data_IF_575793894409
#
_entry.id   IF_575793894409
#
_cell.length_a   1.000
_cell.length_b   1.000
_cell.length_c   1.000
_cell.angle_alpha   90.00
_cell.angle_beta   90.00
_cell.angle_gamma   90.00
#
_symmetry.space_group_name_H-M   'P 1'
#
loop_
_entity.id
_entity.type
_entity.pdbx_description
1 polymer ?
#
# COMPACT_ATOMS: atom_id res chain seq x y z
N UNK A 1 41.96 32.15 -20.86
CA UNK A 1 40.83 31.70 -20.41
C UNK A 1 39.76 30.97 -21.34
N UNK A 2 38.61 30.05 -21.61
CA UNK A 2 38.11 29.56 -20.02
C UNK A 2 38.33 27.97 -20.13
N UNK A 3 38.25 27.89 -19.20
CA UNK A 3 38.15 25.38 -18.92
C UNK A 3 36.62 26.05 -18.72
N UNK A 4 35.50 25.28 -19.44
CA UNK A 4 34.22 24.97 -18.56
C UNK A 4 34.62 23.03 -18.92
N UNK A 5 34.79 23.26 -17.29
CA UNK A 5 34.33 21.73 -16.95
C UNK A 5 32.77 21.34 -16.61
N UNK A 6 32.63 20.45 -17.48
CA UNK A 6 31.26 19.86 -17.38
C UNK A 6 31.21 18.77 -16.77
N UNK A 7 30.53 18.89 -14.89
CA UNK A 7 30.43 18.43 -13.95
C UNK A 7 28.88 17.20 -14.63
N UNK A 8 29.49 16.17 -15.23
CA UNK A 8 28.00 15.14 -15.03
C UNK A 8 27.89 15.10 -14.09
N UNK A 9 26.89 15.10 -13.88
CA UNK A 9 26.01 14.97 -12.45
C UNK A 9 25.09 13.68 -13.03
N UNK A 10 25.76 12.71 -12.84
CA UNK A 10 25.02 11.19 -12.90
C UNK A 10 23.92 10.95 -11.97
N UNK A 11 22.56 11.19 -12.03
CA UNK A 11 21.55 10.84 -10.94
C UNK A 11 22.10 9.23 -11.02
N UNK A 12 22.57 8.64 -9.81
CA UNK A 12 22.43 7.15 -9.62
C UNK A 12 21.44 7.00 -9.25
N UNK A 13 19.83 7.20 -8.60
CA UNK A 13 18.85 6.52 -7.99
C UNK A 13 17.96 6.12 -9.25
N UNK A 14 18.19 6.17 -11.24
CA UNK A 14 17.17 5.54 -11.78
C UNK A 14 17.72 4.24 -12.33
N UNK A 15 19.17 4.71 -12.28
CA UNK A 15 19.51 2.75 -12.31
C UNK A 15 19.41 1.68 -11.82
N UNK A 16 19.73 1.92 -9.91
CA UNK A 16 19.24 1.24 -9.17
C UNK A 16 17.83 0.57 -8.82
N UNK A 17 16.87 1.62 -9.69
CA UNK A 17 15.65 1.06 -9.83
C UNK A 17 14.87 0.04 -10.51
N UNK A 18 15.27 0.62 -11.92
CA UNK A 18 15.74 -0.44 -13.19
C UNK A 18 16.62 -1.49 -13.12
N UNK A 19 17.88 -1.64 -12.11
CA UNK A 19 18.24 -2.73 -11.96
C UNK A 19 17.25 -3.57 -10.80
N UNK A 20 16.87 -3.12 -9.78
CA UNK A 20 16.29 -3.55 -9.03
C UNK A 20 14.94 -4.59 -9.50
N UNK A 21 14.46 -3.89 -10.65
CA UNK A 21 12.97 -4.53 -11.10
C UNK A 21 13.85 -5.73 -12.44
N UNK A 22 15.03 -5.79 -12.89
CA UNK A 22 15.55 -6.29 -13.90
C UNK A 22 16.05 -7.41 -13.61
N UNK A 23 16.77 -7.16 -11.70
CA UNK A 23 17.59 -7.94 -11.19
C UNK A 23 16.46 -9.32 -10.03
N UNK A 24 15.36 -8.41 -9.72
CA UNK A 24 14.76 -8.89 -8.70
C UNK A 24 13.63 -10.12 -10.01
N UNK A 25 13.09 -9.80 -10.72
CA UNK A 25 12.85 -10.96 -11.91
C UNK A 25 13.56 -11.78 -12.24
N UNK A 26 14.85 -11.35 -12.25
CA UNK A 26 15.82 -12.85 -12.61
C UNK A 26 15.87 -13.54 -11.57
N UNK A 27 16.02 -13.67 -10.53
CA UNK A 27 16.10 -14.06 -9.06
C UNK A 27 15.10 -14.69 -8.63
N UNK A 28 13.84 -14.73 -8.83
CA UNK A 28 12.54 -15.55 -8.96
C UNK A 28 12.65 -16.17 -9.55
N UNK A 29 13.61 -16.80 -10.40
CA UNK A 29 13.67 -18.06 -11.09
C UNK A 29 14.54 -19.65 -10.65
N UNK A 30 15.14 -18.91 -9.65
CA UNK A 30 16.05 -20.06 -8.81
C UNK A 30 15.84 -20.03 -6.94
N UNK A 31 15.29 -19.18 -6.58
CA UNK A 31 15.44 -19.11 -5.09
C UNK A 31 13.64 -20.10 -4.62
N UNK A 32 14.31 -20.53 -3.62
CA UNK A 32 12.77 -21.78 -2.83
C UNK A 32 12.63 -20.06 -1.85
N UNK A 33 11.32 -20.00 -1.96
CA UNK A 33 10.38 -18.42 -1.55
C UNK A 33 11.30 -17.85 0.16
N UNK A 34 11.88 -18.74 0.84
CA UNK A 34 12.31 -18.64 2.11
C UNK A 34 13.44 -17.52 1.69
N UNK A 35 14.70 -17.92 0.58
CA UNK A 35 15.32 -17.23 0.74
C UNK A 35 15.48 -15.48 -0.46
N UNK A 36 14.65 -15.36 -0.43
CA UNK A 36 14.15 -14.15 -0.72
C UNK A 36 14.57 -13.00 -0.26
N UNK A 37 14.19 -12.84 1.22
CA UNK A 37 14.48 -11.93 2.01
C UNK A 37 15.88 -11.50 1.96
N UNK A 38 16.59 -12.72 1.94
CA UNK A 38 18.07 -12.79 1.87
C UNK A 38 18.67 -12.43 1.02
N UNK A 39 18.28 -12.72 -0.60
CA UNK A 39 18.48 -12.33 -1.47
C UNK A 39 18.69 -10.80 -2.09
N UNK A 40 17.85 -9.96 -1.45
CA UNK A 40 17.15 -8.39 -1.67
C UNK A 40 18.07 -7.75 -0.10
N UNK A 41 18.22 -8.82 0.80
CA UNK A 41 19.26 -7.80 1.42
C UNK A 41 20.19 -7.07 1.37
N UNK A 42 21.30 -7.86 0.31
CA UNK A 42 22.16 -6.97 0.01
C UNK A 42 21.99 -5.37 -1.19
N UNK A 43 20.53 -5.76 -1.92
CA UNK A 43 20.52 -4.88 -2.58
C UNK A 43 19.64 -3.26 -1.55
N UNK A 44 19.24 -3.48 -0.58
CA UNK A 44 18.89 -2.78 0.84
C UNK A 44 20.06 -2.34 1.73
N UNK A 45 21.44 -2.82 1.19
CA UNK A 45 22.07 -2.08 2.43
C UNK A 45 21.79 -2.87 3.68
N UNK A 46 21.68 -4.14 3.71
CA UNK A 46 21.12 -5.26 5.14
C UNK A 46 22.48 -5.98 4.75
N UNK A 47 22.84 -6.33 6.20
CA UNK A 47 23.65 -7.59 6.57
C UNK A 47 23.24 -8.88 5.96
N UNK A 48 23.02 -9.74 5.15
CA UNK A 48 22.32 -11.03 5.19
C UNK A 48 22.64 -12.03 6.57
N UNK A 49 23.85 -11.59 6.86
CA UNK A 49 23.94 -12.54 7.92
C UNK A 49 23.45 -12.33 9.32
N UNK A 50 22.79 -10.82 9.34
CA UNK A 50 22.09 -10.91 10.34
C UNK A 50 20.55 -11.33 10.48
N UNK A 51 20.11 -12.18 9.21
CA UNK A 51 18.73 -12.41 8.87
C UNK A 51 19.16 -14.18 8.60
N UNK A 52 19.94 -14.50 8.53
CA UNK A 52 20.26 -16.12 8.11
C UNK A 52 19.54 -17.01 8.98
N UNK A 53 19.65 -17.00 10.49
CA UNK A 53 18.94 -17.67 11.54
C UNK A 53 17.67 -17.76 12.01
N UNK A 54 16.93 -16.06 11.32
CA UNK A 54 15.75 -15.99 11.86
C UNK A 54 14.60 -16.77 11.02
N UNK A 55 13.42 -16.94 11.55
CA UNK A 55 12.19 -17.46 10.82
C UNK A 55 12.21 -16.81 9.51
N UNK A 56 11.00 -16.91 8.70
CA UNK A 56 10.55 -16.16 7.62
C UNK A 56 9.89 -14.98 7.77
N UNK A 57 9.27 -14.97 8.94
CA UNK A 57 8.34 -13.98 8.90
C UNK A 57 8.60 -12.85 9.79
N UNK A 58 10.04 -12.96 10.99
CA UNK A 58 10.66 -12.30 11.57
C UNK A 58 12.05 -11.63 10.40
N UNK A 59 12.29 -12.42 9.48
CA UNK A 59 13.64 -12.08 8.52
C UNK A 59 12.79 -11.22 7.78
N UNK A 60 11.61 -10.89 7.16
CA UNK A 60 10.90 -9.67 7.05
C UNK A 60 10.77 -8.66 7.43
N UNK A 61 10.60 -8.23 9.23
CA UNK A 61 10.44 -7.78 10.11
C UNK A 61 11.71 -6.66 9.83
N UNK A 62 12.67 -7.83 10.08
CA UNK A 62 13.83 -7.60 10.73
C UNK A 62 14.67 -7.03 9.55
N UNK A 63 14.60 -7.02 7.96
CA UNK A 63 15.02 -6.47 7.21
C UNK A 63 14.22 -4.98 6.77
N UNK A 64 12.26 -4.67 7.02
CA UNK A 64 11.93 -3.50 7.22
C UNK A 64 12.60 -2.57 8.31
N UNK A 65 12.94 -2.95 9.40
CA UNK A 65 13.47 -2.53 10.75
C UNK A 65 14.65 -2.03 10.31
N UNK A 66 15.62 -2.52 9.65
CA UNK A 66 16.95 -2.05 9.10
C UNK A 66 16.65 -1.17 8.49
N UNK A 67 16.07 -1.37 7.28
CA UNK A 67 16.22 -0.25 6.05
C UNK A 67 15.31 1.30 6.86
N UNK A 68 14.54 1.28 7.38
CA UNK A 68 13.42 1.97 8.24
C UNK A 68 12.89 3.41 7.33
N UNK A 69 13.53 3.50 6.46
CA UNK A 69 13.18 4.54 5.58
C UNK A 69 12.05 3.96 4.34
N UNK A 70 11.45 4.11 4.27
CA UNK A 70 10.46 2.88 3.53
C UNK A 70 9.43 4.06 2.53
N UNK A 71 9.16 3.63 0.89
CA UNK A 71 7.95 3.98 0.32
C UNK A 71 6.57 3.81 1.01
N UNK A 72 6.33 4.79 1.42
CA UNK A 72 4.69 4.95 1.27
C UNK A 72 4.06 3.80 0.84
N UNK A 73 4.20 3.68 0.08
CA UNK A 73 2.91 2.65 -1.02
C UNK A 73 3.44 1.38 -0.90
N UNK A 74 4.46 1.22 0.24
CA UNK A 74 4.84 -0.41 0.60
C UNK A 74 3.80 -1.19 0.73
N UNK A 75 2.59 -0.56 1.88
CA UNK A 75 1.52 -1.40 2.22
C UNK A 75 0.06 -1.43 0.79
N UNK A 76 0.63 -1.01 -0.15
CA UNK A 76 -0.24 -1.53 -1.61
C UNK A 76 0.41 -2.43 -2.17
N UNK A 77 1.72 -3.14 -1.35
CA UNK A 77 2.24 -4.37 -2.32
C UNK A 77 0.93 -5.45 -1.88
N UNK A 78 0.51 -6.23 -2.91
CA UNK A 78 -0.57 -7.31 -2.79
C UNK A 78 -0.04 -8.74 -2.25
N UNK A 79 -0.76 -9.70 -1.51
CA UNK A 79 0.13 -10.53 -1.38
C UNK A 79 -0.60 -11.10 0.20
N UNK A 80 -0.27 -12.22 0.89
CA UNK A 80 -0.19 -12.75 2.37
C UNK A 80 0.66 -10.98 3.31
N UNK A 81 -0.26 -11.07 4.21
CA UNK A 81 0.68 -10.07 4.81
C UNK A 81 0.79 -10.43 6.02
N UNK A 82 2.09 -9.75 6.95
CA UNK A 82 2.59 -10.93 8.21
C UNK A 82 1.18 -10.77 9.45
N UNK A 83 1.67 -11.44 9.94
CA UNK A 83 0.35 -11.82 11.25
C UNK A 83 1.11 -11.02 12.49
N UNK A 84 1.99 -10.80 12.36
CA UNK A 84 2.84 -9.70 13.61
C UNK A 84 2.22 -8.57 14.09
N UNK A 85 2.25 -7.95 15.58
CA UNK A 85 1.88 -6.91 15.70
C UNK A 85 2.41 -5.71 15.10
N UNK A 86 1.40 -4.75 14.40
CA UNK A 86 2.47 -3.45 14.36
C UNK A 86 3.21 -3.67 12.60
N UNK A 87 2.92 -5.04 12.20
CA UNK A 87 3.10 -5.29 10.63
C UNK A 87 2.82 -5.94 10.13
N UNK A 88 0.97 -5.95 10.35
CA UNK A 88 -0.06 -6.33 9.64
C UNK A 88 -0.05 -5.74 8.00
N UNK A 89 0.26 -4.45 8.11
CA UNK A 89 0.44 -3.89 6.42
C UNK A 89 1.36 -4.43 5.43
N UNK A 90 2.23 -5.22 6.30
CA UNK A 90 3.43 -5.39 5.38
C UNK A 90 3.51 -7.04 4.64
N UNK A 91 4.28 -7.31 3.73
CA UNK A 91 3.69 -8.21 2.87
C UNK A 91 4.51 -9.27 3.46
N UNK A 92 4.09 -10.59 3.71
CA UNK A 92 4.96 -11.86 4.03
C UNK A 92 6.30 -12.32 3.36
N UNK A 93 6.30 -11.82 1.78
CA UNK A 93 7.06 -12.38 0.87
C UNK A 93 7.33 -10.91 0.05
N UNK A 94 8.49 -10.40 -0.62
CA UNK A 94 8.70 -9.25 -1.09
C UNK A 94 8.12 -9.14 -2.25
N UNK A 95 8.39 -10.11 -2.96
CA UNK A 95 7.98 -10.37 -4.92
C UNK A 95 6.57 -11.63 -4.90
N UNK A 96 6.01 -11.04 -4.42
CA UNK A 96 3.76 -11.71 -5.41
C UNK A 96 4.23 -11.52 -6.86
N UNK A 97 4.30 -12.77 -7.00
CA UNK A 97 4.07 -12.60 -8.85
C UNK A 97 2.95 -12.35 -9.64
N UNK A 98 1.80 -11.22 -8.53
CA UNK A 98 1.22 -10.91 -9.47
C UNK A 98 1.51 -9.32 -9.65
N UNK A 99 0.85 -9.01 -10.88
CA UNK A 99 1.23 -7.80 -11.76
C UNK A 99 1.28 -6.62 -10.16
N UNK A 100 2.18 -6.13 -10.09
CA UNK A 100 2.54 -5.00 -9.26
C UNK A 100 1.86 -3.43 -9.95
N UNK A 101 0.54 -3.36 -10.17
CA UNK A 101 -0.12 -2.14 -10.26
C UNK A 101 0.10 -0.99 -9.25
N UNK A 102 1.71 -1.05 -9.48
CA UNK A 102 1.78 0.13 -8.67
C UNK A 102 2.57 0.92 -9.29
N UNK A 103 1.89 2.34 -9.85
CA UNK A 103 2.65 3.13 -10.43
C UNK A 103 3.90 3.90 -9.93
N UNK A 104 4.61 3.72 -10.61
CA UNK A 104 6.65 4.15 -9.75
C UNK A 104 5.54 5.51 -9.21
N UNK A 105 5.28 5.17 -7.71
CA UNK A 105 5.53 6.93 -7.21
C UNK A 105 6.55 7.38 -7.04
N UNK A 106 7.13 8.10 -6.61
CA UNK A 106 8.13 9.17 -6.62
C UNK A 106 9.17 8.53 -5.86
N UNK A 107 10.61 8.42 -5.76
CA UNK A 107 11.53 7.77 -5.26
C UNK A 107 11.84 8.46 -3.71
N UNK A 108 10.40 8.46 -3.05
CA UNK A 108 10.09 9.36 -1.79
C UNK A 108 10.22 8.84 -0.95
N UNK A 109 11.01 7.65 -0.07
CA UNK A 109 11.47 7.00 1.22
C UNK A 109 10.75 8.16 2.29
N UNK A 110 9.52 8.54 2.05
CA UNK A 110 8.67 8.98 2.72
C UNK A 110 7.84 8.35 4.15
N UNK A 111 7.97 7.13 4.53
CA UNK A 111 7.65 6.88 5.16
C UNK A 111 8.54 5.62 6.46
N UNK A 112 8.36 6.14 7.29
CA UNK A 112 9.26 5.56 8.73
C UNK A 112 8.72 3.90 9.06
N UNK A 113 9.25 3.22 9.05
CA UNK A 113 9.10 1.82 9.60
C UNK A 113 9.78 1.48 11.56
N UNK A 114 9.05 1.63 12.39
CA UNK A 114 9.48 1.45 13.72
C UNK A 114 8.65 -0.17 13.88
N UNK A 115 9.07 -0.09 15.19
CA UNK A 115 8.63 -1.69 15.99
C UNK A 115 6.69 -1.74 16.04
N UNK A 116 6.61 -0.31 16.57
CA UNK A 116 4.93 -0.20 16.12
C UNK A 116 3.98 -0.20 15.14
N UNK A 117 4.98 0.10 13.91
CA UNK A 117 4.83 -0.01 12.84
C UNK A 117 4.89 0.86 12.08
N UNK A 118 3.99 1.27 10.81
CA UNK A 118 4.89 2.17 9.85
C UNK A 118 3.91 3.62 9.87
N UNK A 119 5.06 4.59 9.30
CA UNK A 119 4.43 6.21 9.65
C UNK A 119 4.74 6.68 8.45
N UNK A 120 3.53 7.12 7.81
CA UNK A 120 3.88 8.01 6.80
C UNK A 120 2.49 9.10 6.41
N UNK A 121 2.26 9.63 5.37
CA UNK A 121 1.93 10.95 5.28
C UNK A 121 0.62 10.58 4.00
N UNK A 122 -0.87 10.21 3.76
CA UNK A 122 -1.54 9.57 2.97
C UNK A 122 -2.51 10.77 2.88
N UNK A 123 -3.11 10.39 1.49
CA UNK A 123 -4.67 11.20 1.61
C UNK A 123 -5.71 9.87 1.65
N UNK A 124 -6.42 10.47 2.41
CA UNK A 124 -7.74 9.10 2.77
C UNK A 124 -9.00 9.78 2.63
N UNK A 125 -9.84 9.12 2.47
CA UNK A 125 -11.23 8.84 2.22
C UNK A 125 -11.89 8.14 3.36
N UNK A 126 -12.43 9.43 4.84
CA UNK A 126 -12.59 8.76 5.72
C UNK A 126 -14.28 8.69 6.04
N UNK A 127 -14.86 7.91 6.48
CA UNK A 127 -16.24 7.81 6.72
C UNK A 127 -16.89 6.78 8.36
N UNK A 128 -18.23 7.04 8.28
CA UNK A 128 -18.57 6.08 9.52
C UNK A 128 -18.19 5.18 9.67
N UNK A 129 -17.61 3.98 10.97
CA UNK A 129 -17.27 3.04 10.81
C UNK A 129 -18.70 2.00 10.25
N UNK A 130 -17.95 1.09 9.42
CA UNK A 130 -18.73 0.31 8.75
C UNK A 130 -18.49 -0.95 7.96
N UNK A 131 -18.82 -1.74 8.06
CA UNK A 131 -18.73 -3.32 7.78
C UNK A 131 -18.78 -3.49 5.95
N UNK A 132 -17.56 -3.44 5.25
CA UNK A 132 -17.17 -3.62 3.97
C UNK A 132 -17.51 -5.43 4.11
N UNK A 133 -17.62 -5.80 2.54
CA UNK A 133 -17.59 -7.16 1.99
C UNK A 133 -16.51 -6.95 0.99
N UNK A 134 -15.37 -7.80 1.26
CA UNK A 134 -14.54 -7.85 0.59
C UNK A 134 -14.39 -8.33 -1.14
N UNK A 135 -15.31 -8.90 -1.54
CA UNK A 135 -15.87 -9.48 -2.98
C UNK A 135 -17.02 -8.42 -3.45
N UNK A 136 -17.35 -7.34 -2.82
CA UNK A 136 -18.54 -6.59 -3.29
C UNK A 136 -18.34 -4.88 -3.30
N UNK A 137 -18.78 -4.51 -4.12
CA UNK A 137 -17.89 -3.07 -4.76
C UNK A 137 -18.96 -2.12 -3.98
N UNK A 138 -18.53 -1.11 -3.35
CA UNK A 138 -19.00 -0.18 -2.21
C UNK A 138 -18.55 1.35 -3.21
N UNK A 139 -20.10 2.54 -2.87
CA UNK A 139 -19.77 3.59 -3.57
C UNK A 139 -19.55 4.52 -2.05
N UNK A 140 -18.56 4.93 -2.65
CA UNK A 140 -18.57 6.75 -1.47
C UNK A 140 -18.71 7.78 -1.90
N UNK A 141 -19.69 8.55 -1.83
CA UNK A 141 -19.68 10.18 -1.61
C UNK A 141 -18.81 10.82 -0.72
N UNK A 142 -17.85 11.74 -1.53
CA UNK A 142 -17.27 12.47 -1.00
C UNK A 142 -18.12 13.79 -1.02
N UNK A 143 -19.23 14.10 0.25
CA UNK A 143 -19.80 15.31 0.73
C UNK A 143 -18.84 16.92 0.39
N UNK A 144 -17.61 16.86 0.20
CA UNK A 144 -17.06 17.86 0.35
C UNK A 144 -17.00 18.82 -1.32
N UNK A 145 -16.57 17.60 -1.80
CA UNK A 145 -16.59 17.40 -3.87
C UNK A 145 -17.43 17.11 -4.19
N UNK A 146 -18.61 16.83 -3.55
CA UNK A 146 -19.73 16.13 -4.52
C UNK A 146 -19.84 15.40 -5.52
N UNK A 147 -18.39 13.95 -5.26
CA UNK A 147 -17.96 13.09 -6.48
C UNK A 147 -18.17 11.72 -5.75
N UNK A 148 -18.45 10.64 -6.17
CA UNK A 148 -18.87 9.47 -5.94
C UNK A 148 -17.63 8.68 -6.42
N UNK A 149 -17.20 7.86 -5.42
CA UNK A 149 -15.98 7.09 -5.78
C UNK A 149 -16.41 5.38 -5.31
N UNK A 150 -15.53 4.66 -5.96
CA UNK A 150 -16.01 3.08 -5.96
C UNK A 150 -14.71 1.99 -5.83
N UNK A 151 -15.23 1.36 -4.78
CA UNK A 151 -13.87 0.51 -4.57
C UNK A 151 -14.22 -1.12 -4.85
N UNK A 152 -13.31 -1.71 -5.45
CA UNK A 152 -14.02 -3.07 -5.89
C UNK A 152 -12.64 -4.21 -5.11
N UNK A 153 -13.16 -5.08 -4.52
CA UNK A 153 -12.13 -5.47 -3.21
C UNK A 153 -11.64 -6.75 -4.42
N UNK A 154 -10.78 -7.64 -3.24
CA UNK A 154 -10.01 -8.69 -4.51
C UNK A 154 -10.45 -9.52 -5.86
N UNK A 155 -10.30 -9.19 -7.02
CA UNK A 155 -10.98 -9.95 -7.78
C UNK A 155 -10.18 -11.35 -7.75
N UNK A 156 -10.38 -12.52 -7.63
CA UNK A 156 -9.72 -13.70 -7.71
C UNK A 156 -10.09 -14.02 -8.78
N UNK A 157 -8.87 -14.02 -9.77
CA UNK A 157 -9.07 -14.97 -10.72
C UNK A 157 -7.79 -16.06 -10.17
N UNK A 158 -8.55 -16.74 -10.21
CA UNK A 158 -8.74 -18.45 -10.28
C UNK A 158 -9.26 -18.65 -11.44
N UNK A 159 -8.45 -19.54 -12.04
CA UNK A 159 -8.53 -19.89 -13.50
C UNK A 159 -9.49 -20.73 -14.15
N UNK A 160 -10.01 -20.30 -15.03
CA UNK A 160 -11.48 -20.21 -16.07
C UNK A 160 -12.57 -20.62 -15.77
N UNK A 161 -12.87 -20.77 -14.18
CA UNK A 161 -14.11 -20.55 -13.78
C UNK A 161 -14.52 -19.70 -12.70
N UNK A 162 -15.72 -18.94 -13.32
CA UNK A 162 -16.56 -18.11 -12.12
C UNK A 162 -17.28 -18.96 -11.00
N UNK A 163 -16.91 -19.65 -10.36
CA UNK A 163 -17.74 -20.08 -9.52
C UNK A 163 -17.36 -19.30 -7.73
N UNK A 164 -18.33 -17.99 -7.87
CA UNK A 164 -18.43 -17.48 -6.56
C UNK A 164 -18.80 -18.34 -5.51
N UNK A 165 -17.72 -18.51 -4.58
CA UNK A 165 -18.08 -19.57 -3.43
C UNK A 165 -16.88 -19.59 -2.32
N UNK A 166 -16.21 -18.36 -2.07
CA UNK A 166 -15.30 -17.67 -1.02
C UNK A 166 -16.28 -17.09 -0.36
N UNK A 167 -17.17 -17.47 0.67
CA UNK A 167 -17.66 -16.48 1.98
C UNK A 167 -16.49 -15.42 2.45
N UNK A 168 -17.59 -14.11 1.83
CA UNK A 168 -16.90 -12.87 1.36
C UNK A 168 -17.22 -12.31 3.51
N UNK A 169 -15.89 -12.79 4.06
CA UNK A 169 -16.03 -12.45 5.54
C UNK A 169 -15.67 -10.62 5.34
N UNK A 170 -16.63 -10.04 6.12
CA UNK A 170 -17.08 -8.94 6.11
C UNK A 170 -15.81 -8.37 7.26
N UNK A 171 -15.43 -6.98 7.07
CA UNK A 171 -14.19 -6.70 7.73
C UNK A 171 -14.73 -4.77 8.10
N UNK A 172 -14.67 -4.54 9.57
CA UNK A 172 -14.86 -3.26 10.01
C UNK A 172 -13.76 -1.96 9.40
N UNK A 173 -14.06 -0.99 8.46
CA UNK A 173 -13.09 -0.08 8.49
C UNK A 173 -13.85 1.38 8.64
N UNK A 174 -13.38 2.24 8.65
CA UNK A 174 -13.81 3.95 8.74
C UNK A 174 -12.86 4.71 7.47
N UNK A 175 -11.64 4.23 7.09
CA UNK A 175 -11.15 4.92 5.84
C UNK A 175 -10.54 3.97 4.97
N UNK A 176 -10.45 4.80 3.99
CA UNK A 176 -9.30 4.08 2.61
C UNK A 176 -8.62 5.13 2.50
N UNK A 177 -6.77 4.50 1.86
CA UNK A 177 -5.50 5.15 2.28
C UNK A 177 -5.33 5.27 0.74
N UNK A 178 -5.22 6.34 0.40
CA UNK A 178 -4.31 6.55 -1.11
C UNK A 178 -3.04 7.43 -0.87
N UNK A 179 -2.65 6.82 -1.82
CA UNK A 179 -0.94 7.40 -2.01
C UNK A 179 -0.75 8.90 -2.38
N UNK A 180 -2.01 9.25 -3.31
CA UNK A 180 -2.19 10.48 -4.48
C UNK A 180 -3.26 10.39 -4.11
N UNK A 181 -3.87 11.65 -4.73
CA UNK A 181 -4.91 12.12 -4.87
C UNK A 181 -5.85 11.47 -6.27
N UNK A 182 -7.02 10.90 -6.17
CA UNK A 182 -7.82 10.19 -7.35
C UNK A 182 -7.84 11.67 -8.55
N UNK A 183 -7.81 10.48 -9.98
CA UNK A 183 -7.92 11.61 -11.02
C UNK A 183 -9.45 10.45 -11.76
N UNK A 184 -10.01 11.48 -12.05
CA UNK A 184 -10.73 10.62 -13.42
C UNK A 184 -10.63 9.46 -13.82
N UNK A 185 -11.03 8.33 -14.10
CA UNK A 185 -10.80 7.63 -15.02
C UNK A 185 -9.55 6.55 -14.71
N UNK A 186 -9.35 6.91 -13.90
CA UNK A 186 -7.58 6.29 -13.46
C UNK A 186 -8.35 4.97 -11.85
N UNK A 187 -7.56 3.97 -12.34
CA UNK A 187 -7.94 2.98 -11.03
C UNK A 187 -6.63 3.24 -10.25
N UNK A 188 -7.13 3.21 -8.91
CA UNK A 188 -5.52 3.35 -8.02
C UNK A 188 -5.85 2.21 -6.75
N UNK A 189 -4.65 1.36 -6.48
CA UNK A 189 -4.49 0.96 -5.09
C UNK A 189 -4.76 1.44 -3.64
N UNK A 190 -5.83 1.29 -2.89
CA UNK A 190 -5.78 1.51 -1.79
C UNK A 190 -6.08 0.92 -0.29
N UNK A 191 -5.73 1.29 0.42
CA UNK A 191 -5.65 0.42 1.80
C UNK A 191 -7.25 0.84 2.58
N UNK A 192 -7.72 -0.47 2.78
CA UNK A 192 -8.74 0.34 3.41
C UNK A 192 -8.30 -0.36 5.22
N UNK A 193 -8.83 1.24 5.78
CA UNK A 193 -7.79 0.71 7.72
C UNK A 193 -9.11 0.78 8.30
N UNK A 194 -8.96 0.32 9.96
CA UNK A 194 -9.62 0.64 10.55
C UNK A 194 -8.90 1.78 11.71
N UNK A 195 -9.33 3.00 11.75
CA UNK A 195 -8.59 3.89 12.23
C UNK A 195 -9.09 3.85 13.76
N UNK A 196 -8.39 3.86 14.59
CA UNK A 196 -8.83 3.56 16.31
C UNK A 196 -8.82 4.75 17.18
N UNK A 197 -7.57 5.77 16.91
CA UNK A 197 -7.20 7.10 17.42
C UNK A 197 -6.59 7.98 16.95
N UNK A 198 -7.22 8.94 17.69
CA UNK A 198 -6.98 10.12 16.88
C UNK A 198 -5.76 10.95 17.83
N UNK A 199 -4.40 10.83 17.67
CA UNK A 199 -3.53 11.60 18.97
C UNK A 199 -3.00 12.98 18.18
N UNK A 200 -2.74 13.93 18.62
CA UNK A 200 -2.23 15.64 18.73
C UNK A 200 -0.50 15.56 18.51
N UNK A 201 -0.30 15.82 18.11
CA UNK A 201 1.32 15.75 17.68
C UNK A 201 1.76 17.01 18.62
N UNK A 202 2.65 17.35 19.66
CA UNK A 202 3.62 18.72 19.89
C UNK A 202 3.11 19.67 19.56
N UNK A 203 3.45 19.67 17.47
CA UNK A 203 3.41 20.35 16.87
C UNK A 203 1.83 20.93 16.64
N UNK A 204 0.83 20.23 16.95
CA UNK A 204 -0.80 20.53 16.21
C UNK A 204 -1.09 19.55 15.36
N UNK A 205 -0.10 19.19 15.06
CA UNK A 205 -0.77 18.52 13.77
C UNK A 205 -1.50 16.62 14.38
N UNK A 206 -2.73 16.47 14.11
CA UNK A 206 -3.84 15.21 14.68
C UNK A 206 -2.75 13.86 13.47
N UNK A 207 -2.36 12.69 14.78
CA UNK A 207 -2.00 11.37 13.20
C UNK A 207 -2.76 10.43 14.46
N UNK A 208 -3.32 9.88 13.08
CA UNK A 208 -3.90 8.64 13.46
C UNK A 208 -3.74 7.53 13.50
N UNK A 209 -4.04 6.47 14.11
CA UNK A 209 -3.24 4.97 14.40
C UNK A 209 -4.52 4.54 13.68
N UNK A 210 -3.67 3.70 13.05
CA UNK A 210 -4.86 3.03 11.89
C UNK A 210 -4.29 1.15 12.21
N UNK A 211 -5.56 0.65 11.75
CA UNK A 211 -5.02 -1.32 11.76
C UNK A 211 -5.32 -1.03 10.13
N UNK A 212 -4.12 -2.20 9.42
CA UNK A 212 -4.65 -2.48 8.43
C UNK A 212 -5.51 -3.52 8.02
N UNK A 213 -6.77 -3.16 7.44
CA UNK A 213 -7.46 -4.71 6.78
C UNK A 213 -7.57 -5.10 5.62
N UNK A 214 -7.28 -4.62 4.62
CA UNK A 214 -7.60 -5.22 3.36
C UNK A 214 -7.06 -4.11 2.01
N UNK A 215 -6.66 -4.93 0.97
CA UNK A 215 -6.47 -3.76 -0.44
C UNK A 215 -7.10 -3.80 -1.34
N UNK A 216 -7.62 -2.97 -1.62
CA UNK A 216 -8.75 -2.47 -2.34
C UNK A 216 -7.98 -1.83 -3.87
N UNK A 217 -9.15 -1.54 -4.96
CA UNK A 217 -9.17 -1.03 -5.94
C UNK A 217 -10.35 0.21 -5.69
N UNK A 218 -9.69 1.61 -6.12
CA UNK A 218 -10.44 2.85 -5.78
C UNK A 218 -10.57 3.60 -7.31
N UNK A 219 -11.53 3.61 -7.79
CA UNK A 219 -11.60 4.59 -8.75
C UNK A 219 -12.76 5.45 -8.76
N UNK A 220 -12.58 6.60 -9.01
CA UNK A 220 -13.58 8.20 -9.36
C UNK A 220 -14.46 7.95 -10.46
N UNK A 221 -15.52 7.96 -9.97
CA UNK A 221 -16.98 8.09 -11.14
C UNK A 221 -17.87 8.58 -12.10
N UNK A 222 -18.12 9.24 -12.80
CA UNK A 222 -18.51 10.13 -13.84
C UNK A 222 -19.79 10.36 -12.96
N UNK A 223 -20.49 11.26 -13.30
CA UNK A 223 -22.07 11.15 -13.64
C UNK A 223 -23.08 10.31 -14.58
N UNK A 224 -22.27 9.94 -15.66
CA UNK A 224 -22.73 9.07 -16.71
C UNK A 224 -23.39 7.42 -16.06
N UNK A 225 -22.19 7.03 -15.23
CA UNK A 225 -21.91 5.68 -14.67
C UNK A 225 -23.10 5.93 -13.50
N UNK A 226 -23.59 6.81 -12.65
CA UNK A 226 -24.10 6.70 -11.95
C UNK A 226 -25.27 6.46 -12.23
N UNK A 227 -26.23 6.81 -13.07
CA UNK A 227 -27.36 6.84 -13.60
C UNK A 227 -28.15 5.31 -13.25
N UNK A 228 -26.80 3.78 -14.00
CA UNK A 228 -27.17 2.87 -13.89
C UNK A 228 -27.03 1.92 -12.87
N UNK A 229 -26.30 2.97 -11.94
CA UNK A 229 -26.24 2.06 -10.55
C UNK A 229 -26.86 2.23 -9.18
N UNK A 230 -28.44 2.80 -9.62
CA UNK A 230 -28.95 3.32 -8.63
C UNK A 230 -29.90 2.48 -7.40
N UNK A 231 -29.18 1.61 -7.65
CA UNK A 231 -29.66 0.10 -6.23
C UNK A 231 -28.04 -0.13 -5.54
N UNK A 232 -26.90 0.57 -4.99
CA UNK A 232 -26.14 0.70 -4.68
C UNK A 232 -26.33 0.97 -3.17
N UNK A 233 -26.04 0.34 -2.02
CA UNK A 233 -25.95 1.62 -0.52
C UNK A 233 -24.37 2.41 -0.79
N UNK A 234 -24.75 4.06 -1.02
CA UNK A 234 -23.94 4.72 -0.64
C UNK A 234 -23.19 5.38 0.60
N UNK A 235 -22.28 4.78 0.92
CA UNK A 235 -21.60 5.29 2.00
C UNK A 235 -21.01 7.00 2.38
N UNK A 236 -21.25 7.79 3.08
CA UNK A 236 -21.08 9.48 3.10
C UNK A 236 -19.66 9.44 3.59
N UNK A 237 -18.79 10.28 3.13
CA UNK A 237 -17.50 10.04 3.30
C UNK A 237 -16.74 11.40 3.39
N UNK A 238 -15.67 11.87 3.66
CA UNK A 238 -14.98 13.25 3.66
C UNK A 238 -13.44 12.66 3.31
N UNK A 239 -13.06 13.53 2.35
CA UNK A 239 -11.83 13.52 1.86
C UNK A 239 -10.74 14.19 2.51
N UNK A 240 -9.36 13.94 3.30
CA UNK A 240 -8.61 14.22 3.83
C UNK A 240 -7.33 14.36 2.94
N UNK A 241 -6.28 15.25 2.92
CA UNK A 241 -5.43 15.79 2.37
C UNK A 241 -4.38 15.14 3.45
N UNK A 242 -2.94 14.49 2.88
CA UNK A 242 -1.21 14.81 3.67
C UNK A 242 -1.86 14.49 5.22
N UNK A 243 -2.64 13.67 5.19
CA UNK A 243 -2.95 12.73 6.71
C UNK A 243 -1.60 12.12 7.46
N UNK A 244 -1.08 12.39 8.09
CA UNK A 244 -0.14 11.34 9.25
C UNK A 244 -1.16 10.55 9.85
N UNK A 245 -0.46 8.74 8.93
CA UNK A 245 -0.94 7.91 9.68
C UNK A 245 0.13 6.91 10.23
N UNK A 246 -0.16 6.37 11.42
CA UNK A 246 0.39 5.09 12.28
C UNK A 246 -0.42 3.72 11.56
N UNK A 247 0.34 2.97 10.81
CA UNK A 247 -0.34 2.05 10.38
C UNK A 247 0.27 0.59 11.21
N UNK A 248 -0.62 -0.08 11.89
CA UNK A 248 -0.18 -1.27 12.51
C UNK A 248 -0.62 -2.67 11.65
#
# INVERSE_FOLDING_TARGET
MRRVTARLIFTYTTWVQKLYIHVVYRIQFFLILSDETLAIAGLLDVDALELVDLAAEERMKMLLMRVKKLPSDIILIPGEKLEMPGFRWAPKMPMTGKLIIIPPSSNSRDAVCTEEGLFAEYDAVMFEPTILQSSKEHLFLDTERERIHRTIGRIHKTSDFWMDTANSTGYWCNALLLTSPPRPEQIYACAAVLVSRCNVLKDGTPRFTCEFKELLFFTDMNEDELEYETRMDVIEANYGRGMKMHIM
#
